data_IF_365827934915
#
_entry.id   IF_365827934915
#
_cell.length_a   1.000
_cell.length_b   1.000
_cell.length_c   1.000
_cell.angle_alpha   90.00
_cell.angle_beta   90.00
_cell.angle_gamma   90.00
#
_symmetry.space_group_name_H-M   'P 1'
#
loop_
_entity.id
_entity.type
_entity.pdbx_description
1 polymer ?
#
# COMPACT_ATOMS: atom_id res chain seq x y z
N UNK A 1 3.59 -7.55 19.18
CA UNK A 1 3.74 -6.08 18.55
C UNK A 1 2.81 -5.45 19.28
N UNK A 2 3.27 -4.12 19.29
CA UNK A 2 2.20 -3.21 20.54
C UNK A 2 1.83 -1.92 19.11
N UNK A 3 0.77 -0.92 19.34
CA UNK A 3 0.24 0.15 18.02
C UNK A 3 -0.52 0.67 19.08
N UNK A 4 0.07 1.86 19.27
CA UNK A 4 -0.42 3.32 20.02
C UNK A 4 -1.58 4.06 19.80
N UNK A 5 -1.86 4.85 20.54
CA UNK A 5 -3.49 5.75 20.48
C UNK A 5 -3.37 6.36 19.34
N UNK A 6 -3.93 6.44 18.26
CA UNK A 6 -4.20 7.25 17.01
C UNK A 6 -3.36 7.06 15.66
N UNK A 7 -2.21 6.05 15.86
CA UNK A 7 -1.48 5.43 15.08
C UNK A 7 -2.40 4.63 13.77
N UNK A 8 -1.72 5.06 12.32
CA UNK A 8 -2.16 4.26 11.27
C UNK A 8 -1.01 3.19 10.66
N UNK A 9 -1.82 2.34 10.34
CA UNK A 9 -1.48 1.52 9.27
C UNK A 9 -1.81 0.98 7.89
N UNK A 10 -1.49 1.66 7.15
CA UNK A 10 -1.81 1.90 6.02
C UNK A 10 -1.44 0.46 4.69
N UNK A 11 -2.85 0.85 3.78
CA UNK A 11 -2.69 -0.70 2.71
C UNK A 11 -1.58 -1.07 2.19
N UNK A 12 -1.48 -2.45 2.24
CA UNK A 12 -0.41 -3.28 1.69
C UNK A 12 0.96 -3.37 3.05
N UNK A 13 0.57 -2.63 4.11
CA UNK A 13 1.81 -2.60 4.84
C UNK A 13 1.79 -3.65 5.86
N UNK A 14 3.34 -4.23 6.14
CA UNK A 14 3.57 -5.62 6.77
C UNK A 14 4.11 -4.79 7.91
N UNK A 15 3.35 -5.31 9.31
CA UNK A 15 4.30 -5.45 10.95
C UNK A 15 4.72 -6.66 11.44
N UNK A 16 5.32 -7.08 11.22
CA UNK A 16 6.02 -8.46 11.66
C UNK A 16 6.52 -8.66 12.84
N UNK A 17 6.68 -8.97 14.49
CA UNK A 17 7.23 -8.77 15.45
C UNK A 17 7.14 -10.28 16.20
N UNK A 18 7.31 -11.36 15.21
CA UNK A 18 7.56 -12.81 15.50
C UNK A 18 8.94 -13.16 16.09
N UNK A 19 10.33 -12.92 16.03
CA UNK A 19 11.30 -12.72 16.55
C UNK A 19 11.68 -11.52 17.24
N UNK A 20 11.28 -10.88 17.64
CA UNK A 20 11.60 -9.58 18.30
C UNK A 20 10.41 -8.12 18.33
N UNK A 21 10.42 -7.78 19.55
CA UNK A 21 9.19 -6.65 19.45
C UNK A 21 9.38 -5.18 18.30
N UNK A 22 7.94 -5.45 17.86
CA UNK A 22 7.65 -4.57 16.69
C UNK A 22 7.02 -3.49 17.63
N UNK A 23 7.14 -2.23 18.00
CA UNK A 23 6.41 -1.21 18.35
C UNK A 23 6.46 0.49 17.62
N UNK A 24 4.75 0.45 17.66
CA UNK A 24 4.62 1.60 16.50
C UNK A 24 3.74 2.83 17.91
N UNK A 25 4.65 4.11 18.09
CA UNK A 25 4.07 4.71 19.13
C UNK A 25 3.03 5.70 18.83
N UNK A 26 2.20 6.51 19.47
CA UNK A 26 1.55 7.25 19.87
C UNK A 26 1.15 8.08 18.51
N UNK A 27 0.21 8.07 17.60
CA UNK A 27 -0.37 8.89 16.42
C UNK A 27 1.11 9.02 15.38
N UNK A 28 1.48 7.85 15.38
CA UNK A 28 2.55 7.55 14.66
C UNK A 28 2.18 6.76 12.91
N UNK A 29 2.62 6.94 11.93
CA UNK A 29 1.72 6.15 10.76
C UNK A 29 3.31 5.49 9.84
N UNK A 30 2.20 4.16 9.04
CA UNK A 30 2.96 3.46 8.43
C UNK A 30 2.51 2.91 7.36
N UNK A 31 2.85 4.09 6.35
CA UNK A 31 2.35 4.43 5.35
C UNK A 31 2.28 3.16 4.01
N UNK A 32 1.34 2.65 3.31
CA UNK A 32 1.00 2.13 2.50
C UNK A 32 2.86 0.99 1.68
N UNK A 33 2.73 -0.03 1.98
CA UNK A 33 3.76 -1.21 1.38
C UNK A 33 4.61 -1.45 2.01
N UNK A 34 4.77 -0.13 3.29
CA UNK A 34 5.88 -0.68 4.39
C UNK A 34 5.97 -1.66 5.03
N UNK A 35 7.30 -1.88 5.08
CA UNK A 35 7.68 -3.15 5.87
C UNK A 35 8.37 -3.06 7.59
N UNK A 36 7.72 -3.58 8.82
CA UNK A 36 8.32 -3.57 9.71
C UNK A 36 9.06 -4.82 10.48
N UNK A 37 9.82 -5.09 10.74
CA UNK A 37 10.59 -6.30 11.41
C UNK A 37 11.42 -6.31 12.24
N UNK A 38 12.49 -7.13 13.06
CA UNK A 38 13.28 -6.90 14.11
C UNK A 38 13.41 -8.40 13.70
N UNK A 39 15.21 -8.41 14.54
CA UNK A 39 15.91 -9.25 14.68
C UNK A 39 16.24 -9.22 16.09
N UNK A 40 16.42 -10.67 16.71
CA UNK A 40 16.40 -10.79 17.88
C UNK A 40 17.73 -9.88 18.70
N UNK A 41 17.47 -8.83 19.81
CA UNK A 41 18.33 -7.83 20.35
C UNK A 41 18.18 -6.82 19.29
N UNK A 42 17.73 -6.05 18.66
CA UNK A 42 17.20 -5.12 17.75
C UNK A 42 15.73 -4.94 17.57
N UNK A 43 15.46 -4.54 18.45
CA UNK A 43 14.10 -4.20 18.20
C UNK A 43 13.61 -3.10 18.06
N UNK A 44 12.56 -2.96 16.76
CA UNK A 44 12.03 -2.24 15.75
C UNK A 44 10.98 -1.11 16.67
N UNK A 45 12.00 0.08 16.87
CA UNK A 45 10.74 1.13 18.08
C UNK A 45 10.77 2.00 17.43
N UNK A 46 9.51 2.84 16.84
CA UNK A 46 9.32 3.62 16.70
C UNK A 46 8.39 4.53 17.83
N UNK A 47 9.14 5.94 17.83
CA UNK A 47 8.36 7.22 18.79
C UNK A 47 6.62 7.22 18.22
N UNK A 48 6.61 8.60 19.27
CA UNK A 48 5.43 9.21 18.80
C UNK A 48 5.38 10.01 17.65
N UNK A 49 4.49 9.75 17.26
CA UNK A 49 4.34 11.02 15.80
C UNK A 49 5.49 10.66 14.35
N UNK A 50 6.21 9.57 14.40
CA UNK A 50 6.56 9.11 13.86
C UNK A 50 6.04 8.83 12.31
N UNK A 51 6.38 9.25 10.96
CA UNK A 51 6.11 8.51 9.59
C UNK A 51 6.87 7.93 9.50
N UNK A 52 6.88 6.72 8.51
CA UNK A 52 7.14 5.73 7.91
C UNK A 52 6.27 5.52 6.50
N UNK A 53 7.62 6.44 5.41
CA UNK A 53 7.05 6.86 4.02
C UNK A 53 6.55 5.59 3.53
N UNK A 54 5.96 5.36 2.37
CA UNK A 54 5.40 4.51 1.04
C UNK A 54 6.61 3.59 0.61
N UNK A 55 6.64 2.39 1.16
CA UNK A 55 7.35 1.13 0.72
C UNK A 55 9.08 1.25 1.38
N UNK A 56 8.70 1.78 2.63
CA UNK A 56 9.96 2.01 3.21
C UNK A 56 10.30 1.26 4.23
N UNK A 57 11.23 0.20 4.74
CA UNK A 57 11.28 -0.89 5.23
C UNK A 57 12.43 -0.44 6.43
N UNK A 58 11.47 -0.72 8.05
CA UNK A 58 12.53 0.02 8.72
C UNK A 58 12.50 -2.13 9.35
N UNK A 59 13.76 -2.04 10.40
CA UNK A 59 14.25 -3.16 10.57
C UNK A 59 14.94 -3.21 11.33
N UNK A 60 14.73 -3.54 12.77
CA UNK A 60 15.34 -3.29 13.88
C UNK A 60 16.44 -2.38 14.55
N UNK A 61 15.41 -1.55 14.48
CA UNK A 61 15.93 0.14 14.36
C UNK A 61 14.98 1.29 15.55
N UNK A 62 15.42 1.85 15.99
CA UNK A 62 14.91 3.11 16.79
C UNK A 62 14.73 4.37 16.30
N UNK A 63 13.31 4.87 16.12
CA UNK A 63 13.26 6.13 15.61
C UNK A 63 12.98 6.90 16.14
N UNK A 64 13.07 7.71 16.53
CA UNK A 64 12.22 8.76 17.88
C UNK A 64 11.12 9.70 17.47
N UNK A 65 10.86 10.47 18.00
CA UNK A 65 9.50 11.29 18.15
C UNK A 65 9.72 12.16 17.21
N UNK A 66 8.63 12.15 15.96
CA UNK A 66 8.53 13.41 15.13
C UNK A 66 9.14 12.74 14.01
N UNK A 67 10.34 11.87 14.06
CA UNK A 67 10.96 11.64 12.54
C UNK A 67 10.29 11.36 11.54
N UNK A 68 10.86 11.25 10.39
CA UNK A 68 10.58 10.78 9.31
C UNK A 68 11.10 9.77 8.68
N UNK A 69 10.68 8.67 8.27
CA UNK A 69 11.57 7.67 7.37
C UNK A 69 11.14 8.06 6.24
N UNK A 70 11.76 8.14 5.08
CA UNK A 70 11.32 8.77 3.51
C UNK A 70 10.88 7.67 3.00
N UNK A 71 9.74 7.76 1.98
CA UNK A 71 9.41 6.64 1.16
C UNK A 71 10.27 6.06 0.27
N UNK A 72 10.13 4.77 0.33
CA UNK A 72 11.10 3.89 -0.15
C UNK A 72 12.94 3.65 0.85
N UNK A 73 12.96 4.18 1.86
CA UNK A 73 14.33 4.63 2.62
C UNK A 73 13.90 2.78 3.62
N UNK A 74 15.98 2.89 3.47
CA UNK A 74 15.90 1.40 4.33
C UNK A 74 16.56 1.79 5.71
N UNK A 75 16.19 1.19 6.38
CA UNK A 75 16.80 1.68 7.90
C UNK A 75 17.32 -0.14 8.80
N UNK A 76 18.12 -0.10 8.75
CA UNK A 76 18.76 -1.01 9.06
C UNK A 76 19.30 -1.63 10.80
N UNK A 77 19.27 -2.62 10.71
CA UNK A 77 19.77 -3.13 12.80
C UNK A 77 20.28 -2.29 13.35
N UNK A 78 20.02 -1.80 14.56
CA UNK A 78 20.87 -1.60 15.64
C UNK A 78 20.86 0.52 15.01
N UNK A 79 20.44 0.88 14.34
CA UNK A 79 20.40 2.20 13.69
C UNK A 79 19.38 3.10 14.60
N UNK A 80 19.67 4.28 15.19
CA UNK A 80 19.02 5.32 15.58
C UNK A 80 18.98 6.14 14.70
N UNK A 81 17.74 7.07 14.31
CA UNK A 81 16.97 8.04 13.83
C UNK A 81 16.54 9.10 15.25
N UNK A 82 17.48 10.02 15.17
CA UNK A 82 17.04 10.97 16.43
C UNK A 82 15.67 11.24 16.02
N UNK A 83 15.60 12.62 16.74
CA UNK A 83 13.90 13.23 16.69
C UNK A 83 13.67 14.42 16.10
N UNK A 84 12.97 14.31 15.58
CA UNK A 84 12.42 15.20 14.18
C UNK A 84 13.63 15.10 12.93
N UNK A 85 14.25 14.12 13.19
CA UNK A 85 15.20 13.48 11.87
C UNK A 85 14.44 13.25 10.58
N UNK A 86 15.09 13.64 9.54
CA UNK A 86 14.84 12.83 8.22
C UNK A 86 15.61 12.01 7.99
N UNK A 87 15.01 10.97 7.15
CA UNK A 87 15.78 10.23 6.68
C UNK A 87 15.44 10.05 4.98
N UNK A 88 15.76 10.80 3.97
CA UNK A 88 15.63 10.82 3.03
C UNK A 88 14.72 9.72 1.85
N UNK A 89 14.65 10.21 1.09
CA UNK A 89 13.66 9.06 -0.07
C UNK A 89 14.53 8.44 -0.38
N UNK A 90 14.12 6.78 -0.53
CA UNK A 90 15.64 5.64 -1.34
C UNK A 90 17.20 5.56 -0.80
N UNK A 91 17.07 6.19 0.90
CA UNK A 91 18.26 6.23 1.35
C UNK A 91 18.24 5.23 1.90
N UNK A 92 19.45 4.62 2.36
CA UNK A 92 19.33 3.05 2.81
C UNK A 92 21.18 3.70 4.43
N UNK A 93 20.07 3.70 5.61
CA UNK A 93 20.98 4.10 6.59
C UNK A 93 21.29 2.64 6.96
N UNK A 94 22.85 2.31 7.11
CA UNK A 94 23.70 1.66 7.60
C UNK A 94 23.14 0.80 9.12
N UNK A 95 23.34 -0.22 9.55
CA UNK A 95 23.24 -1.12 10.29
C UNK A 95 24.56 -0.45 11.75
N UNK A 96 23.92 0.32 12.52
CA UNK A 96 24.35 1.15 14.13
C UNK A 96 24.54 2.45 13.71
N UNK A 97 24.28 2.76 12.87
CA UNK A 97 24.34 4.28 12.45
C UNK A 97 23.69 5.19 13.52
N UNK A 98 24.20 6.21 13.31
CA UNK A 98 22.94 6.98 13.96
C UNK A 98 22.49 8.58 13.52
N UNK A 99 21.58 9.12 13.39
CA UNK A 99 21.11 10.55 12.72
C UNK A 99 21.02 11.37 13.78
N UNK A 100 21.17 12.41 14.03
CA UNK A 100 21.30 13.40 14.87
C UNK A 100 20.08 13.59 15.17
N UNK A 101 19.46 14.63 15.92
CA UNK A 101 18.02 15.37 16.23
C UNK A 101 18.41 16.42 15.28
N UNK A 102 16.99 16.18 14.70
CA UNK A 102 16.82 17.38 12.97
C UNK A 102 17.74 17.17 12.21
N UNK A 103 18.35 16.35 12.34
CA UNK A 103 19.36 16.11 10.72
C UNK A 103 18.53 15.57 9.50
N UNK A 104 19.26 15.71 8.52
CA UNK A 104 18.90 15.32 7.59
C UNK A 104 20.04 14.05 6.93
N UNK A 105 19.66 12.73 6.49
CA UNK A 105 20.50 11.60 5.89
C UNK A 105 20.12 11.33 4.76
N UNK A 106 20.82 11.35 3.81
CA UNK A 106 20.45 11.29 2.29
C UNK A 106 21.52 9.60 1.61
N UNK A 107 20.85 9.36 0.77
CA UNK A 107 22.16 8.29 -0.14
C UNK A 107 22.00 6.94 0.19
N UNK A 108 23.04 6.53 -0.49
CA UNK A 108 23.46 4.79 -0.28
C UNK A 108 24.70 4.36 -0.32
N UNK A 109 25.43 4.31 0.51
CA UNK A 109 25.26 4.70 2.13
C UNK A 109 24.43 5.60 2.75
N UNK A 110 23.77 5.98 3.22
CA UNK A 110 23.07 7.21 3.90
C UNK A 110 23.95 7.80 4.80
N UNK A 111 23.85 9.36 4.50
CA UNK A 111 25.18 10.26 4.92
C UNK A 111 24.29 11.34 5.44
N UNK A 112 24.81 12.31 6.98
CA UNK A 112 24.25 13.23 7.33
C UNK A 112 24.59 14.30 6.27
N UNK A 113 23.53 15.26 5.93
CA UNK A 113 23.74 16.17 4.85
C UNK A 113 23.64 17.34 5.16
N UNK A 114 22.98 17.87 7.09
CA UNK A 114 23.30 18.82 7.32
C UNK A 114 21.60 19.29 8.09
N UNK A 115 21.07 20.05 8.96
CA UNK A 115 20.03 19.83 9.37
C UNK A 115 18.36 20.18 8.74
N UNK A 116 17.41 19.34 8.81
CA UNK A 116 16.14 19.44 8.12
C UNK A 116 14.91 19.70 9.14
N UNK A 117 14.15 20.51 8.29
CA UNK A 117 12.90 21.14 8.53
C UNK A 117 11.97 20.08 9.30
N UNK A 118 11.70 20.36 10.72
CA UNK A 118 10.69 19.31 11.28
C UNK A 118 9.45 18.99 10.28
N UNK A 119 9.48 17.63 10.19
CA UNK A 119 8.29 17.14 9.20
C UNK A 119 6.91 17.41 9.95
N UNK A 120 5.96 18.03 8.75
CA UNK A 120 4.19 17.89 9.29
C UNK A 120 3.59 16.58 8.99
N UNK A 121 4.26 15.76 8.82
CA UNK A 121 3.70 14.18 8.04
C UNK A 121 2.47 13.66 9.29
N UNK A 122 2.75 13.35 10.59
CA UNK A 122 2.13 12.76 11.49
C UNK A 122 0.65 13.64 11.94
N UNK A 123 0.41 14.42 11.86
CA UNK A 123 -0.78 15.64 12.20
C UNK A 123 -1.77 15.43 11.10
N UNK A 124 -1.36 15.41 9.85
CA UNK A 124 -2.03 15.31 8.66
C UNK A 124 -2.30 13.64 8.50
N UNK A 125 -1.84 12.94 9.23
CA UNK A 125 -2.10 11.46 8.89
C UNK A 125 -3.22 11.05 9.95
N UNK A 126 -2.60 11.29 11.42
CA UNK A 126 -3.29 10.73 12.33
C UNK A 126 -5.37 11.73 11.69
N UNK A 127 -5.51 13.14 10.98
CA UNK A 127 -6.62 13.52 10.59
C UNK A 127 -7.15 12.62 9.81
N UNK A 128 -6.11 12.23 8.78
CA UNK A 128 -6.63 11.14 7.63
C UNK A 128 -6.76 10.45 8.09
N UNK A 129 -6.69 9.48 8.84
CA UNK A 129 -6.63 8.15 9.43
C UNK A 129 -8.43 8.35 9.88
N UNK A 130 -8.52 9.86 10.87
CA UNK A 130 -9.94 9.65 11.51
C UNK A 130 -11.14 9.45 10.13
N UNK A 131 -10.53 10.44 8.76
CA UNK A 131 -11.19 10.56 7.97
C UNK A 131 -11.55 8.99 7.25
N UNK A 132 -10.71 8.10 7.38
CA UNK A 132 -10.86 6.65 6.95
C UNK A 132 -12.22 6.02 7.67
N UNK A 133 -11.28 6.03 9.19
CA UNK A 133 -12.38 5.50 10.03
C UNK A 133 -13.81 5.84 10.15
N UNK A 134 -14.15 6.79 9.46
CA UNK A 134 -15.42 7.13 9.16
C UNK A 134 -15.83 6.95 7.73
N UNK A 135 -15.04 6.90 6.58
CA UNK A 135 -15.65 6.60 5.42
C UNK A 135 -15.41 5.78 4.62
N UNK A 136 -14.11 4.71 4.99
CA UNK A 136 -13.48 4.05 4.08
C UNK A 136 -14.90 2.72 3.74
N UNK A 137 -15.25 2.69 2.93
CA UNK A 137 -16.50 1.54 2.15
C UNK A 137 -15.27 0.68 0.96
N UNK A 138 -15.45 -0.38 1.18
CA UNK A 138 -15.94 -1.19 0.49
C UNK A 138 -16.13 -1.27 -0.97
N UNK A 139 -15.53 -0.51 -2.16
CA UNK A 139 -16.32 -0.72 -3.02
C UNK A 139 -16.96 -1.99 -3.33
N UNK A 140 -18.17 -2.14 -3.82
CA UNK A 140 -18.99 -3.22 -4.50
C UNK A 140 -18.25 -3.08 -6.08
N UNK A 141 -17.59 -3.63 -6.53
CA UNK A 141 -17.37 -4.21 -7.89
C UNK A 141 -18.46 -4.37 -8.41
N UNK A 142 -18.74 -4.20 -9.87
CA UNK A 142 -20.32 -3.45 -10.89
C UNK A 142 -20.13 -5.50 -11.00
N UNK A 143 -21.15 -6.06 -11.00
CA UNK A 143 -22.40 -7.30 -10.64
C UNK A 143 -22.61 -7.16 -11.78
N UNK A 144 -23.01 -5.96 -12.50
CA UNK A 144 -23.83 -5.71 -13.44
C UNK A 144 -23.44 -5.42 -14.66
N UNK A 145 -23.65 -5.66 -16.06
CA UNK A 145 -22.60 -5.89 -17.03
C UNK A 145 -23.55 -5.26 -18.14
N UNK A 146 -23.34 -4.29 -18.70
CA UNK A 146 -23.97 -4.02 -20.72
C UNK A 146 -23.37 -4.72 -21.58
N UNK A 147 -23.48 -4.91 -22.20
CA UNK A 147 -23.03 -5.68 -23.42
C UNK A 147 -22.55 -4.13 -24.69
N UNK A 148 -21.44 -3.95 -24.82
CA UNK A 148 -21.32 -2.92 -26.07
C UNK A 148 -21.82 -3.62 -27.65
N UNK A 149 -21.30 -2.84 -28.37
CA UNK A 149 -21.47 -3.06 -29.39
C UNK A 149 -20.93 -4.49 -30.22
N UNK A 150 -19.81 -4.43 -29.72
CA UNK A 150 -18.63 -5.89 -29.90
C UNK A 150 -19.12 -6.89 -28.99
N UNK A 151 -19.86 -6.62 -28.10
CA UNK A 151 -20.38 -7.90 -27.17
C UNK A 151 -21.92 -8.47 -27.73
N UNK A 152 -22.52 -7.33 -28.07
CA UNK A 152 -23.17 -7.64 -29.18
C UNK A 152 -23.30 -8.32 -30.50
N UNK A 153 -22.29 -7.86 -31.41
CA UNK A 153 -21.86 -8.90 -32.52
C UNK A 153 -21.25 -9.99 -32.14
N UNK A 154 -20.85 -10.46 -31.14
CA UNK A 154 -20.36 -11.63 -30.25
C UNK A 154 -21.47 -12.68 -29.76
N UNK A 155 -22.83 -12.56 -29.76
CA UNK A 155 -23.80 -13.00 -29.62
C UNK A 155 -24.27 -12.76 -30.40
N UNK A 156 -24.38 -12.70 -32.32
CA UNK A 156 -24.94 -12.94 -33.55
C UNK A 156 -24.35 -14.12 -33.52
N UNK A 157 -25.50 -15.12 -34.45
CA UNK A 157 -24.61 -16.30 -34.60
C UNK A 157 -24.38 -16.45 -35.68
N UNK A 158 -24.28 -15.19 -36.55
CA UNK A 158 -24.06 -15.20 -38.07
C UNK A 158 -22.59 -14.32 -38.31
N UNK A 159 -21.98 -14.09 -37.12
CA UNK A 159 -20.74 -12.83 -37.04
C UNK A 159 -19.77 -13.87 -37.13
N UNK A 160 -18.32 -13.38 -37.50
CA UNK A 160 -17.03 -14.35 -37.58
C UNK A 160 -16.76 -14.42 -35.97
N UNK A 161 -17.24 -13.32 -35.21
CA UNK A 161 -16.47 -12.93 -34.09
C UNK A 161 -17.27 -14.53 -33.12
N UNK A 162 -18.49 -14.52 -33.24
CA UNK A 162 -19.71 -15.56 -32.65
C UNK A 162 -19.01 -16.65 -33.02
N UNK A 163 -18.58 -17.06 -34.62
CA UNK A 163 -17.88 -18.87 -34.96
C UNK A 163 -16.41 -18.70 -34.22
N UNK A 164 -16.26 -17.74 -34.56
CA UNK A 164 -14.40 -17.94 -33.52
C UNK A 164 -14.86 -18.12 -31.91
N UNK A 165 -15.67 -17.41 -31.58
CA UNK A 165 -15.79 -17.63 -29.90
C UNK A 165 -16.15 -18.99 -29.46
N UNK A 166 -17.15 -19.48 -30.26
CA UNK A 166 -18.11 -20.96 -30.05
C UNK A 166 -16.97 -21.48 -30.59
N UNK A 167 -15.64 -21.59 -31.06
CA UNK A 167 -14.92 -22.37 -31.37
C UNK A 167 -13.74 -22.69 -30.30
N UNK A 168 -13.03 -21.59 -30.12
CA UNK A 168 -12.28 -21.36 -28.98
C UNK A 168 -12.44 -20.77 -27.61
N UNK A 169 -13.75 -20.03 -27.21
CA UNK A 169 -14.18 -19.71 -26.04
C UNK A 169 -15.83 -20.11 -25.96
N UNK A 170 -16.56 -21.46 -25.40
CA UNK A 170 -17.37 -21.25 -25.20
C UNK A 170 -18.07 -20.62 -23.70
N UNK A 171 -17.49 -21.10 -22.91
CA UNK A 171 -17.77 -19.97 -21.40
C UNK A 171 -17.61 -18.21 -21.80
N UNK A 172 -17.06 -17.61 -22.36
CA UNK A 172 -17.19 -16.51 -22.91
C UNK A 172 -18.35 -16.09 -23.55
N UNK A 173 -18.78 -17.08 -24.30
CA UNK A 173 -20.54 -17.12 -25.16
C UNK A 173 -21.17 -16.86 -24.43
N UNK A 174 -21.53 -18.33 -23.13
CA UNK A 174 -22.35 -18.12 -21.96
C UNK A 174 -22.41 -17.01 -20.70
N UNK A 175 -20.99 -16.77 -20.49
CA UNK A 175 -21.39 -15.37 -19.64
C UNK A 175 -21.95 -14.50 -20.57
N UNK A 176 -21.46 -14.00 -21.33
CA UNK A 176 -21.99 -12.71 -22.21
C UNK A 176 -23.58 -12.80 -22.77
N UNK A 177 -24.34 -14.13 -22.60
CA UNK A 177 -25.53 -14.76 -22.75
C UNK A 177 -26.25 -14.20 -20.94
N UNK A 178 -25.43 -14.40 -20.15
CA UNK A 178 -25.70 -14.54 -18.92
C UNK A 178 -25.90 -12.87 -18.48
N UNK A 179 -24.46 -12.13 -18.79
CA UNK A 179 -25.01 -10.71 -18.59
C UNK A 179 -25.65 -9.68 -19.83
N UNK A 180 -26.45 -10.39 -20.84
CA UNK A 180 -27.13 -9.78 -21.98
C UNK A 180 -28.73 -10.24 -21.23
N UNK A 181 -28.91 -11.10 -20.22
CA UNK A 181 -30.22 -11.29 -19.70
C UNK A 181 -30.21 -10.58 -18.30
N UNK A 182 -29.39 -9.43 -18.14
CA UNK A 182 -28.80 -8.86 -16.64
C UNK A 182 -28.75 -10.16 -15.55
N UNK A 183 -28.47 -11.36 -15.41
CA UNK A 183 -27.55 -11.70 -14.80
C UNK A 183 -26.25 -11.27 -13.95
N UNK A 184 -25.88 -11.33 -12.76
CA UNK A 184 -24.61 -10.62 -12.30
C UNK A 184 -23.52 -11.58 -12.48
N UNK A 185 -22.40 -11.44 -12.90
CA UNK A 185 -21.12 -11.99 -13.17
C UNK A 185 -20.39 -12.02 -12.19
N UNK A 186 -19.33 -13.33 -11.72
CA UNK A 186 -18.23 -12.89 -11.03
C UNK A 186 -17.22 -12.24 -11.40
N UNK A 187 -16.34 -11.40 -10.98
CA UNK A 187 -15.49 -10.80 -11.29
C UNK A 187 -14.26 -11.45 -11.92
N UNK A 188 -13.90 -12.77 -12.00
CA UNK A 188 -13.31 -13.86 -12.84
C UNK A 188 -13.76 -14.06 -14.05
N UNK A 189 -15.06 -13.50 -14.30
CA UNK A 189 -16.00 -14.14 -15.27
C UNK A 189 -15.84 -12.66 -16.35
N UNK A 190 -16.40 -11.76 -15.32
CA UNK A 190 -16.19 -10.25 -16.58
C UNK A 190 -15.22 -9.87 -17.01
N UNK A 191 -14.02 -9.62 -15.88
CA UNK A 191 -12.84 -8.69 -16.33
C UNK A 191 -12.03 -8.97 -17.66
N UNK A 192 -12.24 -10.58 -18.08
CA UNK A 192 -11.79 -10.39 -19.50
C UNK A 192 -12.40 -10.39 -20.54
N UNK A 193 -13.87 -9.87 -20.66
CA UNK A 193 -14.60 -9.55 -21.05
C UNK A 193 -14.43 -8.30 -21.27
N UNK A 194 -14.56 -8.07 -19.99
CA UNK A 194 -14.36 -5.90 -20.18
C UNK A 194 -13.72 -5.71 -20.71
N UNK A 195 -12.26 -6.47 -20.75
CA UNK A 195 -10.76 -5.79 -20.64
C UNK A 195 -10.66 -5.62 -22.85
N UNK A 196 -11.17 -7.18 -23.33
CA UNK A 196 -11.82 -7.03 -24.67
C UNK A 196 -12.79 -6.53 -24.94
N UNK A 197 -13.29 -5.64 -24.47
CA UNK A 197 -14.79 -4.37 -24.67
C UNK A 197 -16.07 -5.54 -25.46
N UNK A 198 -15.93 -6.50 -24.74
CA UNK A 198 -17.46 -6.92 -25.51
C UNK A 198 -18.46 -6.83 -23.82
N UNK A 199 -18.58 -6.08 -22.53
CA UNK A 199 -18.55 -5.60 -21.77
C UNK A 199 -18.54 -4.17 -21.15
N UNK A 200 -19.12 -3.92 -20.78
CA UNK A 200 -19.07 -2.54 -19.53
C UNK A 200 -20.17 -2.36 -18.52
N UNK A 201 -19.27 -2.19 -17.34
CA UNK A 201 -19.74 -1.41 -15.85
C UNK A 201 -21.27 -1.11 -16.12
N UNK A 202 -22.60 -1.23 -15.59
CA UNK A 202 -23.38 -0.48 -15.26
C UNK A 202 -23.37 0.47 -14.05
#
# INVERSE_FOLDING_TARGET
MEVGEGASIWFAAVVRGDLERVVIGPGSNVQDGAVLHADPGFPCLLGAGVTVGHRAVVHGAVVEEGALIGMGAVVLNGARVGRNAVVGAGAVVPPGMEIPEGALALGVPARVKGPAEPPGNAPRYRALAERYRKGLLAMDLPRRYRLTLRGQDALNPFSELHLHLKRTRKEALEALRRASQGFPLALEEALPLVEEGFLAPE
#
